data_IF_014956822931
#
_entry.id   IF_014956822931
#
_cell.length_a   1.000
_cell.length_b   1.000
_cell.length_c   1.000
_cell.angle_alpha   90.00
_cell.angle_beta   90.00
_cell.angle_gamma   90.00
#
_symmetry.space_group_name_H-M   'P 1'
#
loop_
_entity.id
_entity.type
_entity.pdbx_description
1 polymer ?
#
# COMPACT_ATOMS: atom_id res chain seq x y z
N UNK A 1 7.40 -28.07 26.55
CA UNK A 1 8.88 -28.27 26.12
C UNK A 1 8.90 -26.32 26.28
N UNK A 2 10.20 -25.54 27.08
CA UNK A 2 10.58 -24.35 25.62
C UNK A 2 10.71 -24.10 24.33
N UNK A 3 10.11 -23.48 23.83
CA UNK A 3 10.33 -22.91 22.44
C UNK A 3 12.01 -21.58 22.61
N UNK A 4 13.12 -22.33 22.31
CA UNK A 4 14.01 -21.35 22.19
C UNK A 4 13.88 -20.63 20.95
N UNK A 5 13.18 -18.93 21.12
CA UNK A 5 13.25 -17.91 20.47
C UNK A 5 14.18 -17.78 19.38
N UNK A 6 14.47 -18.32 18.80
CA UNK A 6 15.87 -17.78 17.85
C UNK A 6 16.10 -16.53 17.56
N UNK A 7 16.98 -15.85 18.33
CA UNK A 7 17.66 -14.60 18.31
C UNK A 7 19.12 -15.43 17.56
N UNK A 8 19.11 -14.52 15.81
CA UNK A 8 20.27 -14.45 15.67
C UNK A 8 21.45 -14.62 16.09
N UNK A 9 22.47 -15.76 16.40
CA UNK A 9 24.14 -14.93 16.67
C UNK A 9 24.65 -14.30 15.68
N UNK A 10 25.12 -13.19 16.31
CA UNK A 10 26.08 -12.47 15.75
C UNK A 10 27.15 -13.58 14.44
N UNK A 11 27.61 -14.68 14.74
CA UNK A 11 28.55 -15.55 14.62
C UNK A 11 27.44 -16.21 13.33
N UNK A 12 26.18 -16.26 13.13
CA UNK A 12 25.21 -16.63 12.05
C UNK A 12 24.78 -15.54 11.28
N UNK A 13 25.18 -14.29 11.70
CA UNK A 13 24.89 -13.14 10.58
C UNK A 13 26.23 -13.17 9.46
N UNK A 14 27.76 -13.07 10.72
CA UNK A 14 28.92 -13.28 9.46
C UNK A 14 28.59 -15.08 9.25
N UNK A 15 28.47 -15.68 9.07
CA UNK A 15 28.32 -17.01 8.48
C UNK A 15 27.54 -16.64 7.06
N UNK A 16 26.64 -15.66 7.09
CA UNK A 16 25.53 -15.76 6.31
C UNK A 16 25.95 -14.60 5.34
N UNK A 17 27.00 -14.18 6.03
CA UNK A 17 27.30 -12.97 4.85
C UNK A 17 28.84 -13.46 4.24
N UNK A 18 29.34 -14.31 4.79
CA UNK A 18 30.42 -15.30 4.17
C UNK A 18 30.02 -15.89 3.02
N UNK A 19 28.94 -16.63 3.54
CA UNK A 19 27.79 -17.48 2.23
C UNK A 19 27.39 -16.51 1.48
N UNK A 20 27.02 -15.27 1.37
CA UNK A 20 26.46 -14.10 0.45
C UNK A 20 27.63 -13.87 -0.44
N UNK A 21 28.46 -13.29 -0.24
CA UNK A 21 29.94 -12.83 -0.43
C UNK A 21 30.47 -14.02 -1.81
N UNK A 22 30.78 -15.32 -0.90
CA UNK A 22 31.23 -15.96 -1.94
C UNK A 22 29.77 -16.62 -3.13
N UNK A 23 28.70 -16.38 -2.61
CA UNK A 23 27.59 -16.72 -3.66
C UNK A 23 27.76 -15.08 -4.96
N UNK A 24 27.82 -14.62 -4.26
CA UNK A 24 27.86 -13.15 -5.16
C UNK A 24 29.15 -13.22 -6.00
N UNK A 25 30.42 -13.35 -5.53
CA UNK A 25 31.61 -13.91 -6.49
C UNK A 25 31.31 -15.08 -7.15
N UNK A 26 30.82 -16.26 -6.79
CA UNK A 26 30.90 -17.27 -7.91
C UNK A 26 29.43 -16.34 -9.02
N UNK A 27 28.55 -16.07 -8.29
CA UNK A 27 27.68 -15.46 -9.84
C UNK A 27 28.33 -14.20 -10.58
N UNK A 28 29.36 -13.63 -9.94
CA UNK A 28 29.96 -12.91 -10.93
C UNK A 28 31.04 -13.63 -11.88
N UNK A 29 32.02 -14.11 -11.67
CA UNK A 29 32.74 -15.35 -12.21
C UNK A 29 31.78 -15.89 -13.55
N UNK A 30 30.76 -16.50 -12.76
CA UNK A 30 29.86 -17.01 -14.26
C UNK A 30 29.39 -16.40 -15.14
N UNK A 31 28.85 -15.45 -14.78
CA UNK A 31 28.49 -13.97 -15.53
C UNK A 31 29.88 -13.13 -16.30
N UNK A 32 31.20 -13.40 -16.12
CA UNK A 32 31.98 -13.00 -16.73
C UNK A 32 32.31 -14.13 -17.89
N UNK A 33 32.13 -15.30 -17.32
CA UNK A 33 32.63 -16.46 -18.02
C UNK A 33 31.72 -16.19 -19.36
N UNK A 34 30.32 -16.07 -19.02
CA UNK A 34 29.26 -15.94 -20.00
C UNK A 34 29.17 -14.92 -21.05
N UNK A 35 29.63 -13.92 -20.20
CA UNK A 35 30.02 -12.59 -20.83
C UNK A 35 31.49 -13.04 -22.06
N UNK A 36 31.56 -13.56 -21.95
CA UNK A 36 33.33 -14.16 -22.84
C UNK A 36 32.76 -14.83 -23.93
N UNK A 37 31.72 -15.93 -23.51
CA UNK A 37 31.49 -16.90 -24.87
C UNK A 37 30.42 -16.07 -25.49
N UNK A 38 29.49 -14.97 -24.82
CA UNK A 38 28.23 -14.23 -25.80
C UNK A 38 29.34 -13.92 -26.89
N UNK A 39 30.66 -12.69 -26.10
CA UNK A 39 31.39 -12.23 -27.05
C UNK A 39 31.64 -13.06 -27.98
N UNK A 40 32.19 -14.16 -28.02
CA UNK A 40 32.99 -14.59 -28.94
C UNK A 40 32.23 -15.12 -30.09
N UNK A 41 31.06 -16.05 -29.65
CA UNK A 41 29.97 -15.99 -30.29
C UNK A 41 29.55 -15.01 -31.52
N UNK A 42 29.16 -13.80 -30.88
CA UNK A 42 29.04 -12.62 -31.49
C UNK A 42 29.98 -12.23 -32.57
N UNK A 43 31.22 -12.41 -31.82
CA UNK A 43 32.69 -11.87 -32.85
C UNK A 43 32.79 -13.00 -34.17
N UNK A 44 31.79 -14.35 -34.09
CA UNK A 44 31.57 -15.00 -35.58
C UNK A 44 30.58 -14.69 -36.33
N UNK A 45 29.59 -13.62 -36.23
CA UNK A 45 28.76 -13.01 -37.18
C UNK A 45 29.22 -12.15 -37.73
N UNK A 46 27.84 -11.89 -39.51
CA UNK A 46 28.85 -10.88 -39.91
C UNK A 46 27.51 -9.51 -39.30
N UNK A 47 28.37 -8.43 -40.02
CA UNK A 47 27.91 -7.03 -39.43
C UNK A 47 26.77 -6.57 -39.97
N UNK A 48 25.88 -5.96 -38.82
CA UNK A 48 24.63 -5.29 -39.21
C UNK A 48 24.42 -4.65 -37.87
N UNK A 49 22.83 -4.19 -37.90
CA UNK A 49 22.50 -3.04 -36.89
C UNK A 49 22.28 -3.76 -35.73
N UNK A 50 21.38 -4.84 -35.44
CA UNK A 50 21.93 -5.94 -34.26
C UNK A 50 23.19 -6.10 -33.82
N UNK A 51 23.78 -6.45 -34.25
CA UNK A 51 25.03 -6.97 -33.79
C UNK A 51 26.16 -5.06 -34.07
N UNK A 52 25.51 -4.64 -33.93
CA UNK A 52 26.38 -3.18 -33.28
C UNK A 52 25.43 -2.55 -32.35
N UNK A 53 24.27 -3.15 -31.85
CA UNK A 53 23.62 -2.88 -30.58
C UNK A 53 24.27 -3.59 -29.80
N UNK A 54 24.06 -5.05 -29.88
CA UNK A 54 24.96 -6.14 -29.38
C UNK A 54 26.45 -5.42 -28.73
N UNK A 55 27.44 -5.20 -29.54
CA UNK A 55 28.49 -4.26 -29.48
C UNK A 55 28.65 -3.66 -28.37
N UNK A 56 27.73 -2.07 -28.04
CA UNK A 56 27.30 -1.63 -27.06
C UNK A 56 26.74 -2.28 -25.81
N UNK A 57 25.91 -3.01 -25.45
CA UNK A 57 25.25 -4.30 -24.61
C UNK A 57 26.58 -4.86 -24.10
N UNK A 58 27.75 -5.51 -25.00
CA UNK A 58 28.80 -6.38 -24.60
C UNK A 58 29.67 -5.19 -23.56
N UNK A 59 29.82 -3.90 -24.46
CA UNK A 59 30.64 -2.76 -23.67
C UNK A 59 30.19 -2.36 -22.32
N UNK A 60 28.57 -2.65 -22.23
CA UNK A 60 28.03 -1.98 -20.99
C UNK A 60 28.27 -2.96 -19.61
N UNK A 61 27.89 -4.10 -19.92
CA UNK A 61 27.96 -5.57 -19.37
C UNK A 61 29.49 -5.56 -18.80
N UNK A 62 30.46 -5.38 -19.78
CA UNK A 62 31.71 -5.50 -19.52
C UNK A 62 31.92 -4.58 -17.89
N UNK A 63 31.84 -3.17 -18.55
CA UNK A 63 31.80 -1.82 -17.63
C UNK A 63 30.88 -2.28 -15.90
N UNK A 64 29.98 -3.08 -16.08
CA UNK A 64 29.13 -3.19 -14.88
C UNK A 64 29.89 -4.30 -14.11
N UNK A 65 30.09 -5.55 -14.72
CA UNK A 65 30.91 -6.75 -14.29
C UNK A 65 32.70 -6.26 -13.97
N UNK A 66 33.23 -5.30 -14.52
CA UNK A 66 34.17 -5.12 -14.11
C UNK A 66 34.25 -3.75 -12.92
N UNK A 67 32.77 -3.08 -12.82
CA UNK A 67 33.19 -2.63 -11.64
C UNK A 67 32.42 -3.37 -10.44
N UNK A 68 32.09 -4.82 -10.25
CA UNK A 68 31.53 -5.48 -9.67
C UNK A 68 29.89 -6.01 -9.59
N UNK A 69 29.39 -5.21 -10.27
CA UNK A 69 27.95 -4.55 -10.41
C UNK A 69 27.56 -6.46 -11.25
N UNK A 70 26.19 -6.86 -11.01
CA UNK A 70 25.84 -7.68 -11.68
C UNK A 70 25.11 -7.66 -12.84
N UNK A 71 25.81 -7.86 -14.19
CA UNK A 71 24.84 -7.80 -15.39
C UNK A 71 23.59 -8.34 -16.20
N UNK A 72 22.86 -9.00 -15.34
CA UNK A 72 21.51 -9.81 -15.56
C UNK A 72 21.03 -9.85 -16.14
N UNK A 73 20.45 -8.27 -16.84
CA UNK A 73 19.64 -7.90 -17.59
C UNK A 73 20.10 -8.23 -18.97
N UNK A 74 21.05 -7.51 -19.35
CA UNK A 74 22.44 -7.18 -20.52
C UNK A 74 22.51 -8.47 -20.88
N UNK A 75 23.26 -9.26 -20.06
CA UNK A 75 23.62 -10.72 -20.79
C UNK A 75 22.32 -11.71 -21.13
N UNK A 76 20.84 -11.50 -20.41
CA UNK A 76 19.75 -11.91 -20.90
C UNK A 76 19.59 -11.08 -22.72
N UNK A 77 19.47 -10.09 -22.84
CA UNK A 77 19.32 -9.49 -24.04
C UNK A 77 20.44 -9.93 -24.86
N UNK A 78 21.97 -9.69 -24.47
CA UNK A 78 22.88 -10.42 -25.32
C UNK A 78 22.74 -11.80 -25.56
N UNK A 79 22.02 -12.90 -24.90
CA UNK A 79 21.80 -13.85 -25.32
C UNK A 79 20.65 -14.18 -26.00
N UNK A 80 19.61 -13.48 -26.14
CA UNK A 80 18.82 -13.57 -27.55
C UNK A 80 19.11 -12.59 -28.41
N UNK A 81 19.74 -11.49 -28.84
CA UNK A 81 20.73 -11.48 -29.96
C UNK A 81 22.04 -12.16 -30.08
N UNK A 82 22.17 -13.48 -29.47
CA UNK A 82 23.20 -14.03 -29.79
C UNK A 82 22.56 -15.49 -30.18
N UNK A 83 21.25 -15.53 -29.89
CA UNK A 83 20.35 -16.97 -30.37
C UNK A 83 19.43 -16.67 -32.11
N UNK A 84 18.84 -15.09 -31.77
CA UNK A 84 18.51 -14.90 -33.33
C UNK A 84 19.02 -14.83 -34.11
N UNK A 85 20.64 -14.27 -34.52
CA UNK A 85 21.91 -14.18 -34.91
C UNK A 85 22.57 -15.83 -35.74
N UNK A 86 22.44 -16.40 -34.71
CA UNK A 86 22.82 -18.17 -34.54
C UNK A 86 21.84 -18.76 -35.33
N UNK A 87 20.64 -18.83 -35.64
CA UNK A 87 19.36 -19.51 -35.86
C UNK A 87 19.09 -19.07 -37.33
N UNK A 88 18.82 -17.66 -37.04
CA UNK A 88 18.17 -16.85 -38.91
C UNK A 88 19.25 -15.84 -39.03
N UNK A 89 20.77 -15.08 -38.97
CA UNK A 89 20.97 -13.92 -39.12
C UNK A 89 19.76 -13.25 -40.42
N UNK A 90 19.44 -13.63 -41.03
CA UNK A 90 18.84 -13.06 -42.56
C UNK A 90 17.47 -11.84 -42.08
N UNK A 91 17.33 -12.91 -40.60
CA UNK A 91 15.57 -12.41 -40.04
C UNK A 91 16.09 -11.58 -38.62
N UNK A 92 17.11 -11.32 -38.45
CA UNK A 92 17.35 -11.69 -36.67
C UNK A 92 16.79 -9.96 -35.93
N UNK A 93 16.78 -9.41 -36.86
CA UNK A 93 16.29 -7.31 -36.23
C UNK A 93 14.92 -7.74 -36.41
N UNK A 94 14.31 -8.72 -37.17
CA UNK A 94 12.55 -8.60 -37.02
C UNK A 94 12.46 -9.52 -36.18
N UNK A 95 12.99 -10.61 -36.04
CA UNK A 95 12.84 -11.10 -34.57
C UNK A 95 13.00 -10.48 -33.29
N UNK A 96 14.22 -9.94 -33.20
CA UNK A 96 14.13 -8.97 -32.03
C UNK A 96 13.04 -8.02 -31.99
N UNK A 97 12.85 -7.19 -33.01
CA UNK A 97 11.63 -5.92 -32.68
C UNK A 97 10.44 -6.98 -32.45
N UNK A 98 9.89 -7.68 -33.03
CA UNK A 98 8.49 -8.73 -32.75
C UNK A 98 8.90 -9.20 -31.35
N UNK A 99 10.00 -9.49 -30.84
CA UNK A 99 10.32 -10.11 -29.48
C UNK A 99 9.96 -8.57 -28.16
N UNK A 100 10.64 -7.28 -28.71
CA UNK A 100 10.28 -6.35 -28.16
C UNK A 100 8.81 -5.83 -28.18
N UNK A 101 8.22 -5.92 -29.37
CA UNK A 101 7.13 -5.24 -29.07
C UNK A 101 5.85 -6.21 -28.12
N UNK A 102 6.08 -7.85 -28.53
CA UNK A 102 5.69 -8.89 -27.76
C UNK A 102 5.93 -8.23 -25.91
N UNK A 103 6.83 -8.28 -25.71
CA UNK A 103 7.59 -7.92 -24.57
C UNK A 103 6.78 -7.00 -23.89
N UNK A 104 6.22 -5.78 -24.58
CA UNK A 104 5.79 -4.29 -24.28
C UNK A 104 4.05 -4.89 -24.13
N UNK A 105 3.78 -5.66 -25.16
CA UNK A 105 2.05 -6.23 -25.18
C UNK A 105 2.07 -6.82 -23.70
N UNK A 106 2.75 -7.76 -23.55
CA UNK A 106 2.75 -9.02 -22.25
C UNK A 106 3.74 -7.82 -20.79
N UNK A 107 3.66 -7.05 -20.98
CA UNK A 107 4.06 -5.93 -19.90
C UNK A 107 2.62 -5.41 -19.91
N UNK A 108 1.98 -4.86 -20.53
CA UNK A 108 0.82 -4.07 -20.25
C UNK A 108 -0.71 -4.93 -20.38
N UNK A 109 -0.50 -6.37 -20.60
CA UNK A 109 -1.32 -7.03 -20.05
C UNK A 109 -1.34 -8.21 -18.63
N UNK A 110 -0.49 -7.86 -18.13
CA UNK A 110 -0.47 -8.17 -16.40
C UNK A 110 -1.15 -6.64 -15.25
N UNK A 111 -0.72 -5.61 -15.82
CA UNK A 111 -1.73 -4.80 -15.52
C UNK A 111 -3.66 -4.33 -15.45
N UNK A 112 -4.19 -5.40 -16.34
CA UNK A 112 -5.00 -5.62 -16.96
C UNK A 112 -5.46 -7.23 -16.58
N UNK A 113 -6.92 -6.95 -15.21
CA UNK A 113 -7.49 -8.17 -15.06
C UNK A 113 -7.73 -8.99 -15.80
N UNK A 114 -8.02 -10.31 -16.15
CA UNK A 114 -8.39 -11.17 -17.56
C UNK A 114 -7.84 -11.37 -18.40
N UNK A 115 -6.77 -10.09 -18.89
CA UNK A 115 -6.08 -10.21 -20.16
C UNK A 115 -5.15 -10.91 -20.33
N UNK A 116 -4.02 -11.35 -19.37
CA UNK A 116 -3.51 -12.74 -19.25
C UNK A 116 -3.79 -13.74 -19.68
N UNK A 117 -4.68 -14.36 -18.88
CA UNK A 117 -5.63 -15.24 -19.11
C UNK A 117 -6.26 -15.37 -20.93
N UNK A 118 -7.08 -14.33 -21.37
CA UNK A 118 -7.16 -14.48 -22.11
C UNK A 118 -6.61 -14.76 -23.43
N UNK A 119 -5.27 -13.82 -23.78
CA UNK A 119 -3.87 -13.65 -24.51
C UNK A 119 -3.13 -14.89 -24.69
N UNK A 120 -3.25 -15.63 -23.14
CA UNK A 120 -2.04 -16.84 -23.32
C UNK A 120 -1.95 -17.98 -24.55
N UNK A 121 -2.91 -18.35 -24.91
CA UNK A 121 -2.55 -18.93 -26.54
C UNK A 121 -2.47 -18.12 -27.43
N UNK A 122 -3.02 -17.17 -27.42
CA UNK A 122 -2.75 -16.56 -29.18
C UNK A 122 -0.53 -16.12 -28.55
N UNK A 123 -0.46 -15.28 -27.61
CA UNK A 123 0.97 -15.29 -27.04
C UNK A 123 2.13 -16.23 -27.25
N UNK A 124 1.29 -17.42 -27.00
CA UNK A 124 2.11 -18.33 -27.08
C UNK A 124 2.45 -18.86 -28.75
N UNK A 125 1.64 -18.69 -29.42
CA UNK A 125 1.89 -18.72 -31.32
C UNK A 125 2.50 -17.49 -31.56
N UNK A 126 2.30 -15.96 -30.68
CA UNK A 126 3.24 -15.35 -31.38
C UNK A 126 4.62 -15.30 -30.88
N UNK A 127 4.89 -16.13 -30.16
CA UNK A 127 6.58 -16.20 -29.68
C UNK A 127 7.06 -17.06 -30.67
N UNK A 128 5.95 -18.28 -30.73
CA UNK A 128 6.41 -19.40 -31.96
C UNK A 128 6.58 -19.20 -33.55
N UNK A 129 5.99 -18.04 -33.88
CA UNK A 129 6.49 -17.27 -35.07
C UNK A 129 7.39 -16.56 -35.03
N UNK A 130 7.17 -15.16 -34.40
CA UNK A 130 8.43 -14.69 -34.19
C UNK A 130 9.88 -15.24 -34.15
N UNK A 131 9.52 -16.57 -33.27
CA UNK A 131 10.92 -17.23 -33.26
C UNK A 131 11.80 -17.99 -34.43
N UNK A 132 10.58 -18.29 -35.00
CA UNK A 132 10.56 -18.56 -36.53
C UNK A 132 10.77 -17.76 -37.39
N UNK A 133 11.11 -16.32 -37.22
CA UNK A 133 11.31 -14.79 -38.00
C UNK A 133 9.92 -14.75 -39.35
N UNK A 134 8.93 -15.71 -38.78
CA UNK A 134 7.57 -14.96 -39.70
C UNK A 134 6.92 -13.90 -39.41
N UNK A 135 6.59 -13.41 -40.45
CA UNK A 135 5.57 -11.99 -39.95
C UNK A 135 4.46 -12.28 -39.71
N UNK A 136 4.42 -12.09 -38.32
CA UNK A 136 3.18 -12.16 -37.41
C UNK A 136 2.69 -10.71 -36.76
N UNK A 137 1.16 -10.45 -37.54
CA UNK A 137 0.06 -9.43 -36.64
C UNK A 137 0.02 -9.30 -35.27
N UNK A 138 0.31 -8.40 -34.59
CA UNK A 138 0.32 -7.93 -33.29
C UNK A 138 -1.43 -7.16 -33.27
N UNK A 139 -1.42 -6.89 -34.20
CA UNK A 139 -3.02 -5.57 -33.88
C UNK A 139 -4.06 -6.54 -33.39
N UNK A 140 -3.95 -8.11 -33.52
CA UNK A 140 -5.67 -8.61 -32.94
C UNK A 140 -5.12 -9.34 -31.46
N UNK A 141 -4.15 -9.23 -31.17
CA UNK A 141 -3.80 -8.93 -29.65
C UNK A 141 -3.35 -7.68 -28.85
N UNK A 142 -3.05 -6.79 -29.52
CA UNK A 142 -4.00 -4.99 -28.96
C UNK A 142 -5.47 -4.68 -28.62
N UNK A 143 -5.51 -5.32 -29.93
CA UNK A 143 -7.05 -5.20 -29.68
C UNK A 143 -8.01 -6.26 -29.31
N UNK A 144 -7.48 -6.99 -28.79
CA UNK A 144 -7.95 -8.26 -27.13
C UNK A 144 -7.37 -7.27 -26.46
N UNK A 145 -6.63 -7.00 -26.12
CA UNK A 145 -6.13 -6.34 -24.59
C UNK A 145 -6.79 -4.76 -24.58
N UNK A 146 -7.03 -4.28 -25.28
CA UNK A 146 -8.15 -3.32 -25.08
C UNK A 146 -9.68 -3.71 -25.09
N UNK A 147 -10.11 -4.61 -25.48
CA UNK A 147 -11.79 -4.90 -24.93
C UNK A 147 -11.60 -5.32 -23.40
N UNK A 148 -10.26 -5.80 -23.38
CA UNK A 148 -10.10 -6.40 -21.59
C UNK A 148 -9.60 -4.89 -20.99
N UNK A 149 -9.09 -4.26 -21.65
CA UNK A 149 -9.54 -2.71 -20.59
C UNK A 149 -10.50 -2.34 -20.79
N UNK A 150 -11.60 -2.12 -21.79
CA UNK A 150 -12.93 -1.55 -21.37
C UNK A 150 -13.70 -2.18 -20.80
N UNK A 151 -13.84 -3.54 -20.95
CA UNK A 151 -14.41 -4.18 -19.66
C UNK A 151 -13.79 -3.73 -17.96
N UNK A 152 -12.49 -3.65 -17.84
CA UNK A 152 -12.12 -3.67 -17.06
C UNK A 152 -12.46 -2.24 -16.59
N UNK A 153 -12.92 -1.13 -17.33
CA UNK A 153 -13.32 0.27 -17.14
C UNK A 153 -15.01 -0.05 -16.64
N UNK A 154 -14.92 -0.54 -17.32
CA UNK A 154 -16.89 -0.67 -17.18
C UNK A 154 -16.92 -1.54 -15.78
N UNK A 155 -16.61 -2.45 -15.67
CA UNK A 155 -17.01 -3.02 -14.25
C UNK A 155 -16.21 -2.35 -13.20
N UNK A 156 -15.21 -1.39 -13.24
CA UNK A 156 -15.01 -0.08 -12.40
C UNK A 156 -16.15 0.45 -12.04
N UNK A 157 -16.62 1.13 -13.15
CA UNK A 157 -17.58 1.80 -13.25
C UNK A 157 -19.06 1.29 -12.54
N UNK A 158 -19.41 0.41 -13.00
CA UNK A 158 -20.27 -0.82 -12.09
C UNK A 158 -19.90 -1.07 -10.52
N UNK A 159 -18.92 -1.48 -10.27
CA UNK A 159 -18.32 -1.26 -8.55
C UNK A 159 -18.83 0.20 -7.93
N UNK A 160 -18.35 1.23 -8.76
CA UNK A 160 -18.38 2.17 -8.35
C UNK A 160 -19.91 2.56 -8.03
N UNK A 161 -20.85 2.08 -8.64
CA UNK A 161 -21.89 2.67 -8.70
C UNK A 161 -22.85 1.98 -7.67
N UNK A 162 -22.48 0.24 -7.57
CA UNK A 162 -23.33 -0.55 -6.63
C UNK A 162 -22.74 -0.14 -5.15
N UNK A 163 -21.39 1.05 -4.95
CA UNK A 163 -20.58 1.50 -3.88
C UNK A 163 -22.12 2.50 -3.63
N UNK A 164 -22.11 3.51 -4.46
CA UNK A 164 -22.81 4.65 -4.21
C UNK A 164 -24.12 4.18 -3.97
N UNK A 165 -25.16 3.13 -4.59
CA UNK A 165 -26.32 2.46 -3.92
C UNK A 165 -25.93 2.64 -2.95
N UNK A 166 -25.24 1.53 -2.21
CA UNK A 166 -24.89 0.80 -0.65
C UNK A 166 -24.56 1.53 0.50
N UNK A 167 -23.97 2.93 -0.37
CA UNK A 167 -23.83 4.01 0.71
C UNK A 167 -25.09 5.17 0.85
N UNK A 168 -25.81 5.30 0.06
CA UNK A 168 -26.92 6.06 -0.29
C UNK A 168 -27.99 5.34 1.02
N UNK A 169 -28.26 3.99 0.93
CA UNK A 169 -29.21 3.41 1.55
C UNK A 169 -28.93 3.19 2.82
N UNK A 170 -27.32 3.01 3.13
CA UNK A 170 -26.76 3.28 4.54
C UNK A 170 -27.18 4.51 5.10
N UNK A 171 -26.99 5.40 4.79
CA UNK A 171 -26.88 6.87 5.34
C UNK A 171 -28.66 7.05 5.27
N UNK A 172 -29.58 6.29 4.78
CA UNK A 172 -30.91 6.25 5.19
C UNK A 172 -31.39 5.57 6.28
N UNK A 173 -30.59 4.34 6.57
CA UNK A 173 -30.86 4.23 7.85
C UNK A 173 -29.91 3.96 8.81
N UNK A 174 -28.66 4.40 8.69
CA UNK A 174 -27.70 5.12 9.85
C UNK A 174 -28.52 5.37 11.09
N UNK A 175 -30.27 5.77 11.19
CA UNK A 175 -30.53 6.46 12.73
C UNK A 175 -30.90 5.33 13.59
N UNK A 176 -31.00 3.68 12.84
CA UNK A 176 -31.86 2.54 13.51
C UNK A 176 -30.24 2.18 14.14
N UNK A 177 -30.43 1.60 15.95
CA UNK A 177 -29.89 1.18 16.71
C UNK A 177 -29.85 -0.35 16.29
N UNK A 178 -28.64 -1.01 15.56
CA UNK A 178 -28.33 -2.45 16.04
C UNK A 178 -27.19 -2.61 15.10
N UNK A 179 -26.46 -4.18 15.66
CA UNK A 179 -25.05 -4.24 14.97
C UNK A 179 -24.88 -4.62 13.91
N UNK A 180 -26.07 -4.99 13.29
CA UNK A 180 -25.79 -5.42 11.89
C UNK A 180 -25.30 -4.04 10.87
N UNK A 181 -26.49 -1.97 11.61
CA UNK A 181 -26.15 -1.00 10.90
C UNK A 181 -24.93 -0.66 11.16
N UNK A 182 -23.97 -1.11 12.91
CA UNK A 182 -23.38 -0.95 12.55
C UNK A 182 -21.91 -1.11 11.91
N UNK A 183 -21.93 -3.20 11.17
CA UNK A 183 -21.37 -3.86 11.01
C UNK A 183 -21.12 -3.12 9.01
N UNK A 184 -22.53 -2.25 9.11
CA UNK A 184 -22.62 -2.21 7.37
C UNK A 184 -22.38 -0.89 7.34
N UNK A 185 -22.20 0.15 8.22
CA UNK A 185 -21.46 1.88 8.20
C UNK A 185 -19.79 1.67 7.97
N UNK A 186 -19.20 0.73 8.54
CA UNK A 186 -17.73 0.31 8.76
C UNK A 186 -17.55 -0.37 7.12
N UNK A 187 -18.28 -1.03 6.16
CA UNK A 187 -18.59 -1.49 4.93
C UNK A 187 -18.25 -0.01 4.19
N UNK A 188 -19.50 0.60 4.77
CA UNK A 188 -19.84 1.76 3.58
C UNK A 188 -18.35 2.92 4.12
N UNK A 189 -18.09 2.73 5.01
CA UNK A 189 -16.73 4.22 5.34
C UNK A 189 -15.30 3.37 4.15
N UNK A 190 -15.68 2.06 4.24
CA UNK A 190 -14.25 1.02 3.67
C UNK A 190 -14.37 1.63 1.98
N UNK A 191 -16.19 1.21 1.72
CA UNK A 191 -16.46 1.51 0.34
C UNK A 191 -15.90 3.15 0.14
N UNK A 192 -16.47 4.40 0.86
CA UNK A 192 -16.40 5.63 0.58
C UNK A 192 -14.54 5.66 0.23
N UNK A 193 -13.96 5.33 1.06
CA UNK A 193 -12.51 5.65 0.80
C UNK A 193 -11.84 4.86 -0.07
N UNK A 194 -12.35 3.74 -0.77
CA UNK A 194 -12.05 2.91 -1.42
C UNK A 194 -12.68 3.66 -3.31
N UNK A 195 -13.80 4.70 -3.35
CA UNK A 195 -14.62 4.94 -4.45
C UNK A 195 -13.59 6.17 -4.99
N UNK A 196 -13.73 5.86 -6.67
CA UNK A 196 -12.71 6.95 -7.03
C UNK A 196 -11.52 6.75 -7.20
N UNK A 197 -10.40 5.54 -6.26
CA UNK A 197 -9.33 5.71 -6.84
C UNK A 197 -8.82 5.19 -7.66
N UNK A 198 -7.91 5.13 -8.35
CA UNK A 198 -7.57 5.08 -9.79
C UNK A 198 -7.17 4.03 -10.16
N UNK A 199 -6.20 3.18 -10.92
CA UNK A 199 -6.14 2.00 -11.48
C UNK A 199 -5.87 0.99 -10.37
N UNK A 200 -6.28 0.47 -10.17
CA UNK A 200 -6.31 -0.79 -8.88
C UNK A 200 -5.79 -1.98 -9.19
N UNK A 201 -5.02 -2.88 -8.81
CA UNK A 201 -4.97 -3.96 -8.77
C UNK A 201 -5.50 -5.32 -9.39
N UNK A 202 -5.26 -6.28 -9.25
CA UNK A 202 -6.22 -7.31 -9.50
C UNK A 202 -6.85 -7.96 -8.27
N UNK A 203 -5.77 -8.26 -7.47
CA UNK A 203 -6.20 -8.33 -6.34
C UNK A 203 -6.49 -7.09 -4.95
N UNK A 204 -6.85 -5.94 -5.51
CA UNK A 204 -7.50 -4.78 -5.10
C UNK A 204 -8.43 -5.14 -5.51
N UNK A 205 -9.06 -5.13 -6.56
CA UNK A 205 -10.58 -5.17 -7.19
C UNK A 205 -11.18 -6.53 -6.95
N UNK A 206 -10.34 -7.48 -6.66
CA UNK A 206 -10.78 -8.52 -5.64
C UNK A 206 -11.53 -8.54 -4.44
N UNK A 207 -10.53 -7.39 -3.51
CA UNK A 207 -11.24 -7.22 -2.26
C UNK A 207 -12.05 -6.29 -2.17
N UNK A 208 -11.89 -5.35 -2.87
CA UNK A 208 -13.14 -4.38 -2.92
C UNK A 208 -14.47 -4.97 -3.60
N UNK A 209 -14.22 -5.83 -4.32
CA UNK A 209 -15.70 -6.99 -5.09
C UNK A 209 -16.30 -7.69 -3.65
N UNK A 210 -15.27 -8.02 -2.84
CA UNK A 210 -15.47 -9.24 -1.33
C UNK A 210 -16.43 -7.96 -0.32
N UNK A 211 -15.77 -6.73 -0.25
CA UNK A 211 -16.21 -5.65 0.44
C UNK A 211 -17.62 -5.24 0.02
N UNK A 212 -18.17 -5.05 -0.98
CA UNK A 212 -19.03 -4.56 -1.64
C UNK A 212 -20.29 -5.80 -1.26
N UNK A 213 -20.11 -7.20 -2.00
CA UNK A 213 -21.02 -7.99 -1.63
C UNK A 213 -21.20 -8.43 -0.44
N UNK A 214 -20.26 -8.34 0.32
CA UNK A 214 -20.62 -8.30 1.93
C UNK A 214 -21.63 -7.14 2.23
N UNK A 215 -21.13 -5.93 1.68
CA UNK A 215 -22.27 -4.76 2.47
C UNK A 215 -23.28 -5.15 1.47
N UNK A 216 -23.63 -5.18 0.48
CA UNK A 216 -25.14 -5.50 0.22
C UNK A 216 -25.71 -6.79 0.91
N UNK A 217 -25.11 -7.73 0.95
CA UNK A 217 -25.39 -8.79 1.66
C UNK A 217 -26.29 -8.29 3.12
N UNK A 218 -25.33 -7.40 3.90
CA UNK A 218 -26.11 -6.64 5.41
C UNK A 218 -27.14 -5.39 5.05
N UNK A 219 -26.98 -4.73 3.98
CA UNK A 219 -27.99 -4.23 3.88
C UNK A 219 -29.22 -4.96 3.33
N UNK A 220 -29.21 -6.18 2.69
CA UNK A 220 -30.32 -6.86 2.81
C UNK A 220 -30.80 -7.47 4.20
N UNK A 221 -30.17 -7.81 5.10
CA UNK A 221 -30.23 -8.22 6.34
C UNK A 221 -31.11 -6.64 7.28
N UNK A 222 -30.16 -5.44 7.26
CA UNK A 222 -30.86 -5.23 7.58
C UNK A 222 -32.06 -4.30 7.08
N UNK A 223 -32.71 -4.52 6.05
CA UNK A 223 -34.10 -3.91 5.49
C UNK A 223 -35.06 -4.83 5.85
N UNK A 224 -34.54 -6.37 6.38
CA UNK A 224 -35.13 -7.31 6.74
C UNK A 224 -35.74 -7.64 7.75
N UNK A 225 -34.59 -6.76 8.89
CA UNK A 225 -35.06 -6.58 10.26
C UNK A 225 -36.23 -4.92 10.27
N UNK A 226 -35.74 -4.11 9.83
CA UNK A 226 -36.46 -3.47 9.81
C UNK A 226 -37.80 -3.63 9.27
N UNK A 227 -38.35 -4.20 8.20
CA UNK A 227 -39.81 -4.40 7.95
C UNK A 227 -40.06 -5.30 9.04
N UNK A 228 -39.17 -6.62 9.55
CA UNK A 228 -39.97 -7.13 10.76
C UNK A 228 -39.98 -6.06 11.85
N UNK A 229 -39.06 -5.09 11.89
CA UNK A 229 -39.26 -4.40 13.53
C UNK A 229 -40.84 -3.47 13.29
N UNK A 230 -40.58 -3.08 11.53
CA UNK A 230 -42.25 -2.32 11.30
C UNK A 230 -43.63 -3.45 11.60
N UNK A 231 -43.36 -4.82 11.03
CA UNK A 231 -44.60 -5.36 10.95
C UNK A 231 -44.82 -5.78 12.79
N UNK A 232 -44.47 -5.85 13.42
CA UNK A 232 -44.17 -5.99 15.26
C UNK A 232 -44.70 -4.71 16.02
N UNK A 233 -44.16 -3.69 15.22
CA UNK A 233 -45.09 -2.66 15.36
C UNK A 233 -46.35 -2.14 15.13
N UNK A 234 -46.70 -2.65 14.40
CA UNK A 234 -47.79 -2.80 13.60
C UNK A 234 -48.82 -3.41 14.28
N UNK A 235 -48.76 -4.60 14.82
CA UNK A 235 -49.14 -5.64 15.42
C UNK A 235 -49.55 -5.27 16.50
N UNK A 236 -48.07 -4.32 17.31
CA UNK A 236 -48.40 -4.02 18.96
C UNK A 236 -48.68 -2.88 18.52
N UNK A 237 -49.15 -1.94 18.03
CA UNK A 237 -49.82 -0.58 17.63
C UNK A 237 -51.06 -0.69 17.85
N UNK A 238 -52.10 -1.41 16.91
CA UNK A 238 -53.22 -1.63 17.57
C UNK A 238 -53.58 -2.57 18.42
N UNK A 239 -53.00 -3.82 18.28
CA UNK A 239 -53.40 -4.89 19.80
C UNK A 239 -53.32 -4.20 21.29
N UNK A 240 -52.38 -3.23 21.23
CA UNK A 240 -51.91 -2.74 22.57
C UNK A 240 -52.41 -1.36 22.77
N UNK A 241 -53.09 -0.77 21.42
CA UNK A 241 -53.82 0.67 22.10
C UNK A 241 -55.20 0.07 22.51
N UNK A 242 -55.93 -0.72 21.89
CA UNK A 242 -57.37 -1.06 21.88
C UNK A 242 -57.55 -1.89 23.34
N UNK A 243 -56.18 -2.63 23.51
CA UNK A 243 -56.56 -3.16 25.27
C UNK A 243 -55.64 -2.01 26.22
N UNK A 244 -55.29 -0.94 26.16
CA UNK A 244 -54.99 0.48 26.92
C UNK A 244 -56.25 0.87 26.74
N UNK A 245 -56.99 1.25 26.05
CA UNK A 245 -58.11 2.38 25.82
C UNK A 245 -59.43 1.14 26.09
N UNK A 246 -59.93 -0.43 26.89
CA UNK A 246 -60.96 -1.22 27.77
C UNK A 246 -60.20 -1.14 28.78
N UNK A 247 -59.12 -0.93 29.58
CA UNK A 247 -58.75 -0.82 30.43
C UNK A 247 -59.27 0.68 31.01
N UNK A 248 -59.70 1.79 29.40
CA UNK A 248 -59.86 3.45 30.66
C UNK A 248 -61.55 3.44 30.69
N UNK A 249 -61.84 2.55 29.84
CA UNK A 249 -63.43 2.76 29.33
C UNK A 249 -64.43 1.22 30.89
N UNK A 250 -64.07 1.02 31.92
CA UNK A 250 -64.33 0.24 32.73
C UNK A 250 -64.53 0.71 33.90
N UNK A 251 -64.57 2.04 34.46
CA UNK A 251 -65.12 2.30 35.93
C UNK A 251 -65.49 4.33 35.79
N UNK A 252 -66.50 4.18 35.20
CA UNK A 252 -66.79 5.53 35.57
C UNK A 252 -68.07 5.90 35.51
N UNK A 253 -68.90 5.59 36.70
CA UNK A 253 -70.47 5.73 36.57
C UNK A 253 -70.20 7.37 37.83
N UNK A 254 -70.76 8.20 37.18
CA UNK A 254 -71.05 9.53 37.57
C UNK A 254 -71.49 9.47 39.08
N UNK A 255 -70.51 10.74 39.27
CA UNK A 255 -70.95 11.62 40.34
C UNK A 255 -70.53 13.29 39.97
N UNK A 256 -71.93 13.58 40.17
CA UNK A 256 -72.05 15.07 40.03
C UNK A 256 -72.00 15.55 41.39
N UNK A 257 -71.25 16.33 41.82
CA UNK A 257 -71.43 17.57 42.59
C UNK A 257 -70.29 18.60 42.80
N UNK A 258 -70.35 20.17 43.09
CA UNK A 258 -69.71 21.00 43.69
C UNK A 258 -68.16 21.81 43.22
N UNK A 259 -67.74 22.91 43.26
CA UNK A 259 -67.24 23.41 42.56
C UNK A 259 -66.15 23.98 43.57
N UNK A 260 -65.08 24.44 42.65
CA UNK A 260 -63.53 25.52 42.70
C UNK A 260 -62.46 25.15 42.16
N UNK A 261 -62.03 26.50 41.55
CA UNK A 261 -60.72 26.70 40.97
C UNK A 261 -60.73 26.22 39.21
N UNK A 262 -59.95 26.73 38.56
CA UNK A 262 -59.18 27.88 38.70
C UNK A 262 -58.09 27.51 38.71
N UNK A 263 -56.92 27.97 38.44
CA UNK A 263 -56.89 27.82 36.81
C UNK A 263 -55.59 28.04 36.32
N UNK A 264 -54.23 27.18 35.72
CA UNK A 264 -52.97 27.86 35.51
C UNK A 264 -52.64 27.50 34.14
N UNK A 265 -52.98 28.31 32.92
CA UNK A 265 -52.30 28.14 32.15
C UNK A 265 -52.14 29.74 31.17
N UNK A 266 -50.69 29.96 30.87
CA UNK A 266 -50.66 31.10 30.20
C UNK A 266 -49.71 31.73 30.69
N UNK A 267 -48.89 32.54 29.76
CA UNK A 267 -47.41 33.16 29.72
C UNK A 267 -46.33 32.41 29.55
N UNK A 268 -45.52 32.51 29.02
CA UNK A 268 -45.13 33.02 27.55
C UNK A 268 -44.42 34.82 27.95
N UNK A 269 -43.41 34.61 27.76
CA UNK A 269 -42.29 35.65 26.74
C UNK A 269 -41.02 35.31 26.41
N UNK A 270 -40.66 36.12 25.21
CA UNK A 270 -39.38 35.82 24.80
C UNK A 270 -38.50 36.61 24.76
N UNK A 271 -37.33 36.70 23.56
CA UNK A 271 -35.85 36.23 23.82
C UNK A 271 -34.85 37.65 23.68
N UNK A 272 -33.32 37.62 23.97
CA UNK A 272 -32.58 38.56 23.53
C UNK A 272 -31.72 37.70 22.78
N UNK A 273 -31.08 38.59 21.58
CA UNK A 273 -30.13 38.10 21.03
C UNK A 273 -28.57 38.67 21.09
N UNK A 274 -27.58 38.44 20.60
CA UNK A 274 -26.15 38.75 20.46
C UNK A 274 -25.59 38.31 19.03
N UNK A 275 -24.75 38.90 18.69
CA UNK A 275 -24.41 38.69 16.97
C UNK A 275 -22.90 38.86 17.11
N UNK A 276 -22.09 38.22 16.23
CA UNK A 276 -20.87 38.23 15.20
C UNK A 276 -19.67 38.97 16.08
N UNK A 277 -18.63 39.09 15.33
CA UNK A 277 -17.66 38.43 14.13
C UNK A 277 -16.51 38.15 14.31
N UNK A 278 -15.45 36.83 13.49
CA UNK A 278 -14.45 36.83 13.91
C UNK A 278 -12.87 37.83 13.39
N UNK A 279 -11.74 37.54 13.74
CA UNK A 279 -10.49 37.98 13.05
C UNK A 279 -9.24 37.55 13.42
N UNK A 280 -8.81 37.73 11.94
CA UNK A 280 -7.06 37.48 11.21
C UNK A 280 -7.12 38.99 11.32
N UNK A 281 -5.77 39.33 10.69
CA UNK A 281 -4.20 38.32 10.22
C UNK A 281 -3.37 38.60 10.88
N UNK A 282 -2.39 38.82 10.22
CA UNK A 282 -1.31 39.64 9.20
C UNK A 282 -0.22 38.65 8.60
N UNK A 283 0.96 39.46 7.97
CA UNK A 283 1.53 38.88 6.64
C UNK A 283 3.23 39.35 7.37
N UNK A 284 4.27 38.69 6.87
CA UNK A 284 5.50 38.67 6.46
C UNK A 284 6.32 37.02 5.06
N UNK A 285 6.79 37.04 4.34
CA UNK A 285 7.28 38.29 3.38
C UNK A 285 9.03 38.05 3.94
N UNK A 286 10.00 37.57 2.35
CA UNK A 286 11.59 37.83 1.95
C UNK A 286 12.66 36.78 3.03
N UNK A 287 13.25 36.34 2.73
CA UNK A 287 14.65 36.39 1.30
C UNK A 287 15.41 35.16 1.39
N UNK A 288 15.47 34.61 -0.12
CA UNK A 288 15.84 33.06 -0.04
C UNK A 288 17.50 33.07 0.04
N UNK A 289 18.31 31.47 -0.14
CA UNK A 289 19.34 31.06 -0.12
C UNK A 289 19.76 30.71 -1.49
N UNK A 290 20.92 30.65 -1.51
CA UNK A 290 21.35 30.20 -3.22
C UNK A 290 22.65 29.05 -2.61
N UNK A 291 22.43 27.97 -3.83
CA UNK A 291 22.86 26.59 -3.36
C UNK A 291 24.43 25.89 -2.76
N UNK A 292 24.42 24.71 -2.64
CA UNK A 292 25.81 23.99 -1.79
C UNK A 292 25.68 23.70 -3.09
N UNK A 293 27.26 23.89 -3.05
CA UNK A 293 28.11 23.38 -4.63
C UNK A 293 28.29 21.32 -3.92
N UNK A 294 27.83 20.66 -5.36
CA UNK A 294 27.99 19.46 -5.38
C UNK A 294 29.04 19.00 -4.69
N UNK A 295 29.58 17.40 -4.02
CA UNK A 295 30.80 16.85 -3.72
C UNK A 295 30.87 15.66 -4.83
N UNK A 296 31.59 15.52 -5.33
CA UNK A 296 32.17 14.67 -6.34
C UNK A 296 32.00 13.20 -5.44
N UNK A 297 31.16 12.24 -6.37
CA UNK A 297 31.33 10.99 -5.52
C UNK A 297 32.45 10.01 -5.78
N UNK A 298 32.56 9.85 -4.06
CA UNK A 298 33.70 9.27 -3.63
C UNK A 298 32.84 7.09 -4.04
N UNK A 299 33.96 6.47 -4.74
CA UNK A 299 33.47 5.69 -5.31
C UNK A 299 33.01 4.33 -4.59
N UNK A 300 31.89 4.34 -3.95
CA UNK A 300 31.39 3.33 -2.72
C UNK A 300 30.60 2.53 -3.53
N UNK A 301 31.57 1.44 -3.73
CA UNK A 301 30.34 -0.04 -3.58
C UNK A 301 29.14 -0.12 -2.79
N UNK A 302 27.42 0.06 -3.36
CA UNK A 302 26.54 0.09 -2.88
C UNK A 302 26.57 -1.39 -1.73
N UNK A 303 26.92 -2.17 -2.16
CA UNK A 303 27.08 -3.54 -1.31
C UNK A 303 28.20 -3.22 -0.40
N UNK A 304 29.03 -3.41 -0.38
CA UNK A 304 29.92 -2.95 0.60
C UNK A 304 29.35 -1.67 1.84
N UNK A 305 28.74 -0.80 1.30
CA UNK A 305 27.90 -0.03 1.94
C UNK A 305 27.06 -0.93 2.61
N UNK A 306 25.88 -1.75 2.17
CA UNK A 306 24.73 -2.35 2.69
C UNK A 306 25.04 -3.70 3.68
N UNK A 307 26.34 -4.24 3.39
CA UNK A 307 26.98 -5.47 4.97
C UNK A 307 27.98 -4.32 5.52
N UNK A 308 28.37 -3.26 5.68
CA UNK A 308 28.72 -2.52 6.98
C UNK A 308 27.95 -2.20 7.68
N UNK A 309 26.55 -1.78 7.24
CA UNK A 309 25.50 -1.91 8.62
C UNK A 309 25.74 -2.58 9.55
N UNK A 310 25.25 -3.90 9.49
CA UNK A 310 26.09 -5.45 10.10
C UNK A 310 26.77 -5.27 11.29
N UNK A 311 27.79 -5.11 11.16
CA UNK A 311 28.95 -5.18 12.21
C UNK A 311 29.41 -4.10 12.85
N UNK A 312 29.51 -4.23 14.37
CA UNK A 312 29.16 -3.64 15.91
C UNK A 312 30.56 -2.76 15.40
N UNK A 313 30.71 -1.77 15.22
CA UNK A 313 32.35 -0.88 15.20
C UNK A 313 32.84 -0.43 17.19
N UNK A 314 33.32 -1.95 17.40
CA UNK A 314 34.13 -1.75 19.00
C UNK A 314 35.60 -0.99 18.66
N UNK A 315 35.41 0.33 18.94
CA UNK A 315 36.31 1.33 18.81
C UNK A 315 36.86 1.75 19.63
N UNK A 316 37.62 1.57 20.76
CA UNK A 316 38.74 1.89 22.03
C UNK A 316 37.47 2.39 23.00
N UNK A 317 38.85 2.84 24.46
CA UNK A 317 38.01 2.83 25.59
C UNK A 317 38.65 4.33 25.61
N UNK A 318 37.41 5.25 25.78
CA UNK A 318 38.32 6.14 27.09
C UNK A 318 36.90 6.76 27.74
N UNK A 319 36.99 6.79 29.52
CA UNK A 319 35.81 7.06 30.41
C UNK A 319 35.87 8.28 30.28
N UNK A 320 34.29 8.68 30.80
CA UNK A 320 33.66 9.71 30.48
C UNK A 320 33.31 10.95 30.81
N UNK A 321 32.61 12.23 29.52
CA UNK A 321 32.46 13.21 30.38
C UNK A 321 30.93 13.22 30.37
N UNK A 322 30.51 13.74 31.65
CA UNK A 322 29.25 13.49 32.08
C UNK A 322 28.29 13.99 31.09
N UNK A 323 27.23 13.83 30.19
CA UNK A 323 26.01 14.84 29.52
C UNK A 323 24.88 13.48 29.81
N UNK A 324 23.95 14.42 30.45
CA UNK A 324 22.91 13.94 31.49
C UNK A 324 21.59 12.56 30.69
N UNK A 325 21.63 11.86 31.28
CA UNK A 325 20.71 10.89 31.00
C UNK A 325 18.95 11.37 30.74
N UNK A 326 18.76 11.36 29.07
CA UNK A 326 17.10 12.14 29.11
C UNK A 326 16.85 11.07 28.37
N UNK A 327 16.84 10.09 28.54
CA UNK A 327 15.53 9.16 27.44
C UNK A 327 14.31 9.48 27.74
N UNK A 328 14.13 10.37 26.65
CA UNK A 328 12.66 11.10 26.58
C UNK A 328 11.92 10.01 26.49
N UNK A 329 10.94 9.62 27.50
CA UNK A 329 10.12 7.98 26.95
C UNK A 329 8.82 8.85 26.35
N UNK A 330 9.08 8.49 25.10
CA UNK A 330 7.75 7.91 23.43
C UNK A 330 7.01 6.75 24.53
N UNK A 331 5.93 7.53 24.88
CA UNK A 331 4.83 6.17 25.25
C UNK A 331 3.26 6.20 25.45
N UNK A 332 2.69 5.59 24.82
CA UNK A 332 1.46 5.65 24.38
C UNK A 332 0.86 5.67 25.71
N UNK A 333 -0.65 5.57 25.92
CA UNK A 333 -1.20 5.75 27.02
C UNK A 333 -1.72 3.57 27.32
N UNK A 334 -1.53 3.69 28.75
CA UNK A 334 -1.44 2.25 29.78
C UNK A 334 -2.69 1.41 28.98
N UNK A 335 -2.92 0.90 28.25
CA UNK A 335 -4.00 0.20 27.19
C UNK A 335 -3.87 -0.16 25.41
N UNK A 336 -3.06 0.77 25.02
CA UNK A 336 -2.42 0.80 23.59
C UNK A 336 -2.48 -0.72 23.05
N UNK A 337 -2.98 -0.84 22.08
CA UNK A 337 -2.19 -2.00 20.79
C UNK A 337 -1.12 -1.77 20.60
N UNK A 338 -0.40 -0.53 20.09
CA UNK A 338 0.60 -0.37 19.48
C UNK A 338 1.61 0.40 19.93
N UNK A 339 2.36 -0.09 19.21
CA UNK A 339 3.98 0.53 19.78
C UNK A 339 4.68 1.49 18.53
N UNK A 340 4.84 2.79 19.19
CA UNK A 340 5.75 4.01 18.69
C UNK A 340 7.17 4.48 18.99
N UNK A 341 7.72 4.86 17.83
CA UNK A 341 9.09 5.72 17.70
C UNK A 341 9.16 6.77 16.97
N UNK A 342 10.09 7.42 17.90
CA UNK A 342 10.91 8.76 16.93
C UNK A 342 12.07 8.15 16.46
N UNK A 343 12.62 8.51 15.46
CA UNK A 343 13.78 7.61 14.21
C UNK A 343 14.18 9.18 13.94
N UNK A 344 15.57 9.79 13.74
CA UNK A 344 16.08 11.17 13.26
C UNK A 344 17.62 9.84 12.05
N UNK A 345 17.64 10.48 11.40
CA UNK A 345 18.53 9.22 10.04
C UNK A 345 17.99 7.83 10.28
N UNK A 346 19.41 6.78 10.33
CA UNK A 346 19.07 5.28 10.85
C UNK A 346 19.13 5.13 12.35
N UNK A 347 18.67 6.09 12.86
CA UNK A 347 18.50 5.81 14.29
C UNK A 347 17.39 5.98 15.16
N UNK A 348 16.62 4.90 15.94
CA UNK A 348 15.94 5.16 16.82
C UNK A 348 16.48 6.13 17.86
N UNK A 349 15.43 7.13 18.43
CA UNK A 349 16.06 8.41 19.01
C UNK A 349 14.89 8.22 20.38
N UNK A 350 13.81 7.87 20.06
CA UNK A 350 12.84 7.29 21.74
C UNK A 350 11.88 6.25 20.54
N UNK A 351 11.11 5.54 22.73
CA UNK A 351 10.48 4.52 21.91
C UNK A 351 11.01 3.28 22.36
N UNK A 352 10.37 1.69 22.42
CA UNK A 352 10.71 1.00 23.26
C UNK A 352 12.03 0.31 22.54
N UNK A 353 12.61 -0.57 23.39
CA UNK A 353 14.05 -1.38 23.11
C UNK A 353 13.72 -2.21 22.07
N UNK A 354 13.32 -2.17 20.62
CA UNK A 354 13.10 -3.74 19.67
C UNK A 354 14.05 -3.16 17.90
N UNK A 355 14.85 -4.71 18.49
CA UNK A 355 16.18 -4.49 16.84
C UNK A 355 14.98 -4.36 15.68
N UNK A 356 13.94 -4.64 15.81
CA UNK A 356 13.14 -4.64 14.09
C UNK A 356 12.85 -3.58 14.33
N UNK A 357 12.46 -2.12 15.02
CA UNK A 357 12.63 -0.79 15.02
C UNK A 357 13.84 0.17 14.83
N UNK A 358 14.76 -0.99 14.92
CA UNK A 358 16.24 0.20 14.60
C UNK A 358 16.80 -0.88 12.88
N UNK A 359 15.80 -1.64 12.44
CA UNK A 359 15.99 -2.56 11.02
C UNK A 359 15.05 -1.17 10.05
N UNK A 360 13.71 -1.20 10.46
CA UNK A 360 13.42 -0.31 10.12
C UNK A 360 13.84 1.01 9.62
N UNK A 361 14.24 1.77 11.06
CA UNK A 361 14.89 3.28 10.80
C UNK A 361 16.19 2.85 10.03
N UNK A 362 16.94 2.18 9.53
CA UNK A 362 17.86 2.15 8.71
C UNK A 362 17.45 2.34 6.64
N UNK A 363 16.15 1.44 6.94
CA UNK A 363 15.24 1.49 5.77
C UNK A 363 14.56 3.05 5.92
N UNK A 364 13.89 4.16 6.58
CA UNK A 364 13.67 5.32 6.67
C UNK A 364 14.84 5.72 6.19
N UNK A 365 15.97 6.07 6.56
CA UNK A 365 16.85 6.68 6.12
C UNK A 365 17.17 6.68 4.33
N UNK A 366 16.24 5.14 3.72
CA UNK A 366 16.83 5.49 2.85
C UNK A 366 15.26 5.81 1.96
N UNK A 367 14.18 5.89 2.31
CA UNK A 367 12.97 6.47 1.52
C UNK A 367 13.29 8.22 2.33
N UNK A 368 14.10 8.68 3.09
CA UNK A 368 14.01 9.97 3.37
C UNK A 368 15.43 10.42 1.93
N UNK A 369 16.34 9.69 1.31
CA UNK A 369 16.97 9.58 0.54
C UNK A 369 16.44 9.73 -0.95
N UNK A 370 15.19 8.97 -1.41
CA UNK A 370 14.73 8.81 -2.33
C UNK A 370 13.24 10.19 -1.96
N UNK A 371 13.35 11.01 -1.00
CA UNK A 371 12.21 12.08 -1.19
C UNK A 371 11.21 11.32 -0.39
N UNK A 372 10.33 10.20 0.26
CA UNK A 372 9.47 10.02 0.44
C UNK A 372 8.91 10.57 1.72
N UNK A 373 7.42 10.66 2.18
CA UNK A 373 7.31 11.30 3.18
C UNK A 373 6.14 10.50 4.21
N UNK A 374 6.13 8.93 3.44
CA UNK A 374 4.99 8.07 4.33
C UNK A 374 5.85 7.07 3.49
N UNK A 375 5.58 6.03 4.63
CA UNK A 375 6.14 4.42 4.17
C UNK A 375 5.17 3.71 5.15
N UNK A 376 4.04 2.56 4.45
CA UNK A 376 3.01 1.97 4.93
C UNK A 376 3.37 0.56 4.87
N UNK A 377 3.80 -0.62 5.66
CA UNK A 377 3.98 -1.73 5.35
C UNK A 377 3.36 -2.67 6.31
N UNK A 378 2.67 -4.29 5.96
CA UNK A 378 2.74 -5.05 6.79
C UNK A 378 3.12 -6.75 6.67
N UNK A 379 3.09 -7.50 7.13
CA UNK A 379 3.22 -8.75 7.07
C UNK A 379 1.93 -9.72 7.74
N UNK A 380 1.44 -11.04 7.43
CA UNK A 380 0.54 -12.05 8.38
C UNK A 380 0.74 -11.40 10.00
N UNK A 381 1.68 -10.61 10.59
CA UNK A 381 1.85 -10.24 12.30
C UNK A 381 1.75 -9.50 12.55
N UNK A 382 2.16 -8.22 11.93
CA UNK A 382 2.38 -6.90 12.14
C UNK A 382 1.89 -6.33 11.13
N UNK A 383 1.43 -5.00 11.28
CA UNK A 383 1.45 -3.62 10.57
C UNK A 383 2.64 -2.40 11.05
N UNK A 384 2.85 -1.87 9.91
CA UNK A 384 4.12 -0.55 10.12
C UNK A 384 3.93 0.56 9.82
N UNK A 385 4.05 1.71 9.92
CA UNK A 385 3.40 2.82 9.89
C UNK A 385 4.38 4.28 10.12
N UNK A 386 5.30 4.87 8.60
CA UNK A 386 5.85 5.77 8.97
C UNK A 386 5.34 6.79 8.24
N UNK A 387 5.86 8.19 8.83
CA UNK A 387 5.40 9.77 8.24
C UNK A 387 7.04 10.34 8.73
N UNK A 388 7.14 11.30 7.61
CA UNK A 388 8.41 12.07 7.63
C UNK A 388 7.60 13.54 8.86
N UNK A 389 8.97 13.74 9.63
CA UNK A 389 8.35 14.64 10.53
C UNK A 389 9.14 16.03 10.34
N UNK A 390 10.39 15.98 9.92
CA UNK A 390 11.02 17.27 9.53
C UNK A 390 12.74 16.71 9.12
N UNK A 391 13.95 17.60 9.00
CA UNK A 391 14.57 17.18 7.96
C UNK A 391 15.31 15.89 8.88
N UNK A 392 15.37 14.83 8.23
CA UNK A 392 15.46 13.31 8.05
C UNK A 392 14.98 12.45 9.73
N UNK A 393 13.49 13.46 9.81
CA UNK A 393 13.07 13.20 11.19
C UNK A 393 12.04 11.96 10.90
N UNK A 394 11.51 11.00 11.15
CA UNK A 394 10.12 9.99 10.98
C UNK A 394 10.01 9.52 12.33
N UNK A 395 8.04 9.67 12.16
CA UNK A 395 7.51 9.17 13.18
C UNK A 395 7.03 7.64 12.39
N UNK A 396 7.63 6.82 13.56
CA UNK A 396 7.19 5.13 13.22
C UNK A 396 6.22 4.60 14.54
N UNK A 397 5.41 3.27 13.64
CA UNK A 397 4.55 2.95 14.58
C UNK A 397 4.07 1.57 14.14
N UNK A 398 4.07 0.71 14.80
CA UNK A 398 3.33 -0.30 14.84
C UNK A 398 2.16 -0.85 15.34
N UNK A 399 1.60 -2.26 15.16
CA UNK A 399 0.26 -2.71 15.56
C UNK A 399 0.59 -4.27 15.13
N UNK A 400 -0.87 -4.85 15.50
CA UNK A 400 -0.87 -5.92 15.08
C UNK A 400 -1.68 -6.03 13.91
N UNK A 401 -2.42 -5.19 13.73
CA UNK A 401 -4.00 -4.81 12.59
C UNK A 401 -3.46 -3.35 12.16
N UNK A 402 -3.98 -2.88 11.02
CA UNK A 402 -4.38 -1.60 10.89
C UNK A 402 -5.17 -0.59 11.47
N UNK A 403 -6.21 -1.10 11.64
CA UNK A 403 -7.31 -1.03 12.87
C UNK A 403 -7.16 -0.72 13.86
N UNK A 404 -6.14 -1.26 14.98
CA UNK A 404 -5.15 -1.02 16.27
C UNK A 404 -4.13 0.12 15.49
N UNK A 405 -3.50 0.12 14.59
CA UNK A 405 -3.04 1.33 14.36
C UNK A 405 -3.19 2.40 14.32
N UNK A 406 -4.49 2.54 13.52
CA UNK A 406 -4.71 3.70 13.57
C UNK A 406 -5.50 4.33 14.34
N UNK A 407 -6.17 3.97 15.47
CA UNK A 407 -6.54 3.94 16.96
C UNK A 407 -6.03 4.22 17.76
N UNK A 408 -5.04 3.65 17.71
CA UNK A 408 -4.08 4.06 19.20
C UNK A 408 -2.66 4.77 18.77
N UNK A 409 -2.05 5.02 17.70
CA UNK A 409 -1.48 5.66 16.81
C UNK A 409 -1.44 6.35 15.37
N UNK A 410 -2.40 6.39 15.37
CA UNK A 410 -3.06 7.27 13.84
C UNK A 410 -2.71 9.07 13.95
N UNK A 411 -3.23 9.47 14.97
CA UNK A 411 -3.08 10.74 15.20
C UNK A 411 -1.77 11.34 15.76
N UNK A 412 -0.98 10.79 16.35
CA UNK A 412 0.45 10.94 16.72
C UNK A 412 1.48 10.83 15.55
N UNK A 413 1.19 9.85 14.63
CA UNK A 413 1.70 9.73 13.35
C UNK A 413 1.75 10.74 12.27
N UNK A 414 0.52 11.54 12.13
CA UNK A 414 -0.01 12.72 11.51
C UNK A 414 0.64 14.46 12.46
N UNK A 415 -0.05 14.15 13.45
CA UNK A 415 0.31 15.69 14.36
C UNK A 415 1.45 15.30 15.09
N UNK A 416 1.89 13.97 15.38
CA UNK A 416 3.04 14.29 16.79
C UNK A 416 2.81 14.23 17.94
N UNK A 417 1.40 15.10 18.44
CA UNK A 417 0.71 14.88 19.58
C UNK A 417 0.40 13.82 20.21
N UNK A 418 0.33 13.97 21.36
CA UNK A 418 0.14 11.87 22.34
C UNK A 418 -1.33 12.69 23.25
#
# INVERSE_FOLDING_TARGET
MRQSTGRLSETAVDAWRETLEAARQQTLQAQREELAELAEQLGQQVDGQALNDARVALDVARMTLQGGGLATEELRELRAVAQALTHSPELAERILEGQRELAELERSARDVPGAAAALAVALTGARQAIERGEAYDLAPLWATLERQMSQAAAQRQDFDARADFVIAEYDEVRGLAGETIQRLGRLADALRAQRRLGPMSADARERYAQTLDGAEALLGEARAEYEAAQKVTATFGEDALDNLLDVFDFGGESLDDAPGGSGLFGGALAPTSSVDEPLAPTSSVDEPLAPAKPAEPASSDPFAALLGLSTGASASAAQPASVPDAASSLSLPAGARADIWQVRGSAVVAGPEDGAAQGVAALLAQADALGLYRLDMGDDAHVWSARAAGEGEWRLARAADWDSLDDDAGPWLDTGEL
#
